data_IF_706031448759
#
_entry.id   IF_706031448759
#
_cell.length_a   1.000
_cell.length_b   1.000
_cell.length_c   1.000
_cell.angle_alpha   90.00
_cell.angle_beta   90.00
_cell.angle_gamma   90.00
#
_symmetry.space_group_name_H-M   'P 1'
#
loop_
_entity.id
_entity.type
_entity.pdbx_description
1 polymer ?
#
# COMPACT_ATOMS: atom_id res chain seq x y z
N UNK A 1 3.36 4.25 16.85
CA UNK A 1 3.65 5.02 15.80
C UNK A 1 3.74 4.25 14.67
N UNK A 2 3.32 4.05 13.51
CA UNK A 2 3.68 3.14 12.53
C UNK A 2 4.74 4.32 11.45
N UNK A 3 6.10 3.23 11.57
CA UNK A 3 7.27 3.56 10.48
C UNK A 3 7.32 3.32 9.31
N UNK A 4 6.74 4.55 8.44
CA UNK A 4 6.46 4.28 6.96
C UNK A 4 7.86 4.98 6.43
N UNK A 5 7.98 4.29 4.92
CA UNK A 5 9.52 4.41 4.46
C UNK A 5 9.60 6.30 4.45
N UNK A 6 11.05 6.28 4.47
CA UNK A 6 11.13 7.86 4.41
C UNK A 6 11.16 8.74 3.46
N UNK A 7 10.24 8.37 2.45
CA UNK A 7 10.03 9.12 1.50
C UNK A 7 8.44 8.92 1.13
N UNK A 8 7.42 8.52 1.61
CA UNK A 8 6.36 8.11 1.70
C UNK A 8 5.83 9.44 2.70
N UNK A 9 4.60 10.32 2.68
CA UNK A 9 3.89 10.95 3.52
C UNK A 9 2.59 10.70 3.28
N UNK A 10 1.64 10.41 4.31
CA UNK A 10 0.15 10.24 4.03
C UNK A 10 -0.40 11.41 4.09
N UNK A 11 -1.27 11.82 2.87
CA UNK A 11 -1.72 13.04 2.85
C UNK A 11 -2.85 12.88 3.33
N UNK A 12 -3.80 11.81 3.12
CA UNK A 12 -5.25 11.46 3.49
C UNK A 12 -5.02 10.68 4.85
N UNK A 13 -6.40 10.63 5.95
CA UNK A 13 -6.54 9.51 6.82
C UNK A 13 -8.24 9.82 6.85
N UNK A 14 -8.79 8.70 6.21
CA UNK A 14 -10.33 8.51 6.75
C UNK A 14 -10.99 7.19 7.10
N UNK A 15 -11.32 7.30 7.67
CA UNK A 15 -11.96 5.66 8.44
C UNK A 15 -11.58 4.52 8.03
N UNK A 16 -9.82 4.57 8.26
CA UNK A 16 -9.02 3.10 7.58
C UNK A 16 -8.62 3.24 6.28
N UNK A 17 -9.34 4.13 5.27
CA UNK A 17 -8.41 4.65 4.32
C UNK A 17 -7.63 5.69 4.61
N UNK A 18 -6.31 5.04 3.98
CA UNK A 18 -5.03 6.06 3.99
C UNK A 18 -4.70 6.29 2.35
N UNK A 19 -4.23 7.43 2.08
CA UNK A 19 -3.74 7.67 1.12
C UNK A 19 -2.21 8.30 1.37
N UNK A 20 -1.08 7.45 1.00
CA UNK A 20 0.47 7.85 0.22
C UNK A 20 0.68 8.13 -1.25
N UNK A 21 1.54 9.15 -0.70
CA UNK A 21 1.97 9.85 -1.64
C UNK A 21 4.13 10.16 -1.84
N UNK A 22 4.43 9.94 -2.87
CA UNK A 22 5.90 10.41 -2.53
C UNK A 22 5.89 11.27 -3.80
N UNK A 23 7.54 11.40 -4.29
CA UNK A 23 7.38 12.30 -5.40
C UNK A 23 7.15 12.30 -6.50
N UNK A 24 6.91 10.79 -6.91
CA UNK A 24 6.80 10.29 -7.82
C UNK A 24 5.48 9.51 -8.48
N UNK A 25 5.05 9.15 -7.51
CA UNK A 25 3.23 8.31 -7.52
C UNK A 25 2.95 8.34 -6.26
N UNK A 26 1.55 8.20 -6.64
CA UNK A 26 0.16 8.15 -5.61
C UNK A 26 -0.08 7.15 -5.40
N UNK A 27 -0.45 6.63 -4.22
CA UNK A 27 -1.02 5.18 -4.07
C UNK A 27 -2.02 5.50 -2.78
N UNK A 28 -3.24 5.06 -3.28
CA UNK A 28 -4.53 4.63 -2.16
C UNK A 28 -4.26 3.30 -1.38
N UNK A 29 -4.16 3.37 -0.20
CA UNK A 29 -3.98 1.83 0.78
C UNK A 29 -5.63 1.95 1.43
N UNK A 30 -6.48 1.13 1.36
CA UNK A 30 -8.13 0.64 2.10
C UNK A 30 -7.71 -0.20 2.19
N UNK A 31 -7.82 0.18 3.58
CA UNK A 31 -8.20 -1.07 4.84
C UNK A 31 -9.58 -0.73 5.62
N UNK A 32 -10.08 -2.11 4.65
CA UNK A 32 -11.76 -2.50 5.23
C UNK A 32 -11.51 -3.47 6.16
N UNK A 33 -12.48 -2.90 6.83
CA UNK A 33 -13.01 -4.24 8.08
C UNK A 33 -14.11 -4.94 7.94
N UNK A 34 -14.09 -6.23 7.77
CA UNK A 34 -15.55 -6.87 7.93
C UNK A 34 -15.58 -7.63 9.10
N UNK A 35 -15.98 -7.92 10.07
CA UNK A 35 -15.99 -8.19 11.50
C UNK A 35 -16.61 -9.72 11.21
N UNK A 36 -17.29 -10.36 10.36
CA UNK A 36 -17.44 -11.76 10.26
C UNK A 36 -16.69 -12.64 9.26
N UNK A 37 -15.62 -11.66 8.50
CA UNK A 37 -14.86 -12.56 7.76
C UNK A 37 -13.69 -13.48 8.93
N UNK A 38 -12.93 -14.73 8.73
CA UNK A 38 -12.24 -14.96 9.02
C UNK A 38 -10.75 -14.01 9.18
N UNK A 39 -10.65 -13.71 8.15
CA UNK A 39 -9.56 -12.32 7.97
C UNK A 39 -10.46 -10.82 7.78
N UNK A 40 -10.57 -10.28 8.94
CA UNK A 40 -11.90 -9.48 8.80
C UNK A 40 -10.93 -7.72 8.29
N UNK A 41 -9.48 -7.87 8.01
CA UNK A 41 -8.72 -7.04 7.78
C UNK A 41 -8.80 -6.99 6.25
N UNK A 42 -9.51 -6.43 5.37
CA UNK A 42 -8.91 -6.36 3.80
C UNK A 42 -7.87 -5.27 3.11
N UNK A 43 -6.55 -5.56 2.82
CA UNK A 43 -5.37 -4.47 2.29
C UNK A 43 -5.77 -4.10 0.83
N UNK A 44 -6.15 -3.19 0.58
CA UNK A 44 -5.93 -3.48 -1.05
C UNK A 44 -5.14 -1.98 -0.96
N UNK A 45 -4.22 -2.02 -2.28
CA UNK A 45 -3.47 -1.01 -2.79
C UNK A 45 -3.85 -0.68 -4.55
N UNK A 46 -3.75 0.93 -4.39
CA UNK A 46 -4.69 0.91 -6.03
C UNK A 46 -3.78 2.83 -5.98
N UNK A 47 -2.90 2.51 -7.39
CA UNK A 47 -2.36 3.00 -7.63
C UNK A 47 -2.84 4.60 -8.35
N UNK A 48 -2.97 5.77 -7.80
CA UNK A 48 -4.11 6.62 -8.01
C UNK A 48 -2.95 7.67 -9.49
N UNK A 49 -1.75 7.68 -9.39
CA UNK A 49 -1.14 9.01 -10.16
C UNK A 49 0.49 8.00 -10.56
N UNK A 50 0.76 8.70 -11.61
CA UNK A 50 2.17 8.29 -11.89
C UNK A 50 2.16 7.27 -13.22
N UNK A 51 3.16 6.98 -14.04
CA UNK A 51 3.37 6.36 -14.93
C UNK A 51 2.99 5.07 -14.47
N UNK A 52 1.99 4.49 -15.74
CA UNK A 52 1.45 3.33 -15.37
C UNK A 52 2.83 2.17 -16.10
N UNK A 53 4.33 2.10 -15.17
CA UNK A 53 5.29 0.84 -15.29
C UNK A 53 4.04 0.13 -14.98
N UNK A 54 3.49 -1.02 -15.08
CA UNK A 54 3.23 -2.90 -15.25
C UNK A 54 4.10 -3.07 -14.50
N UNK A 55 4.42 -2.94 -12.87
CA UNK A 55 5.65 -3.11 -12.19
C UNK A 55 5.28 -4.82 -12.05
N UNK A 56 6.00 -5.87 -13.34
CA UNK A 56 5.55 -7.15 -13.31
C UNK A 56 4.97 -7.39 -12.07
N UNK A 57 3.75 -7.38 -12.32
CA UNK A 57 3.13 -7.70 -11.08
C UNK A 57 1.63 -8.02 -11.34
N UNK A 58 1.27 -9.36 -11.73
CA UNK A 58 0.39 -10.26 -11.77
C UNK A 58 -0.71 -9.43 -10.72
N UNK A 59 -1.85 -9.58 -11.76
CA UNK A 59 -3.56 -8.89 -11.91
C UNK A 59 -3.72 -9.79 -10.30
N UNK A 60 -3.72 -8.97 -8.95
CA UNK A 60 -4.61 -9.47 -8.09
C UNK A 60 -3.59 -9.31 -6.82
N UNK A 61 -2.22 -8.88 -7.35
CA UNK A 61 -1.40 -9.08 -6.06
C UNK A 61 -1.28 -7.45 -4.84
N UNK A 62 -2.31 -6.83 -4.99
CA UNK A 62 -2.68 -5.73 -4.05
C UNK A 62 -3.91 -6.24 -2.85
N UNK A 63 -4.48 -7.02 -2.74
CA UNK A 63 -5.26 -7.02 -2.35
C UNK A 63 -4.53 -8.59 -1.19
N UNK A 64 -4.31 -8.18 -0.01
CA UNK A 64 -4.26 -8.83 1.18
C UNK A 64 -4.85 -9.23 2.32
N UNK A 65 -4.76 -9.99 3.31
CA UNK A 65 -6.02 -9.96 4.61
C UNK A 65 -5.31 -10.16 5.72
N UNK A 66 -5.69 -9.73 7.09
CA UNK A 66 -5.00 -9.94 8.26
C UNK A 66 -5.85 -10.04 9.06
N UNK A 67 -5.47 -10.90 10.27
CA UNK A 67 -6.79 -10.81 11.48
C UNK A 67 -6.62 -9.88 12.24
N UNK A 68 -5.38 -9.28 12.78
CA UNK A 68 -5.19 -8.01 13.40
C UNK A 68 -4.64 -6.95 12.74
N UNK A 69 -5.07 -5.46 13.03
CA UNK A 69 -4.88 -4.45 12.88
C UNK A 69 -3.18 -4.36 13.10
N UNK A 70 -2.65 -4.42 13.49
CA UNK A 70 -0.96 -4.29 13.77
C UNK A 70 -0.60 -5.40 12.47
N UNK A 71 -1.18 -6.05 12.38
CA UNK A 71 -0.54 -7.39 11.38
C UNK A 71 -0.57 -6.51 9.75
N UNK A 72 -2.38 -5.99 9.48
CA UNK A 72 -2.29 -5.02 8.55
C UNK A 72 -1.55 -4.07 8.21
N UNK A 73 -1.05 -3.24 9.33
CA UNK A 73 -0.20 -1.82 8.77
C UNK A 73 1.10 -2.87 8.78
N UNK A 74 1.73 -3.91 9.51
CA UNK A 74 3.15 -4.51 8.87
C UNK A 74 3.12 -4.68 7.54
N UNK A 75 2.30 -5.41 7.12
CA UNK A 75 1.74 -5.64 5.71
C UNK A 75 1.76 -4.93 4.68
N UNK A 76 1.11 -3.45 5.50
CA UNK A 76 0.93 -2.20 4.70
C UNK A 76 2.58 -1.45 4.52
N UNK A 77 3.48 -1.18 5.63
CA UNK A 77 4.72 -1.26 5.81
C UNK A 77 5.55 -2.22 4.29
N UNK A 78 5.66 -3.36 4.40
CA UNK A 78 6.00 -4.36 3.36
C UNK A 78 5.88 -3.96 2.20
N UNK A 79 4.35 -3.59 1.85
CA UNK A 79 4.30 -3.45 -0.08
C UNK A 79 4.93 -1.95 0.07
N UNK A 80 4.48 -0.75 0.75
CA UNK A 80 5.16 0.32 0.24
C UNK A 80 6.55 0.20 0.17
N UNK A 81 7.81 -0.81 1.43
CA UNK A 81 8.65 -1.30 0.42
C UNK A 81 9.19 -1.89 -0.55
N UNK A 82 8.34 -3.06 -0.72
CA UNK A 82 8.63 -3.73 -2.45
C UNK A 82 8.16 -2.50 -3.13
N UNK A 83 7.08 -1.79 -3.46
CA UNK A 83 6.68 -0.54 -4.17
C UNK A 83 8.33 0.17 -4.47
N UNK A 84 8.86 0.45 -3.34
CA UNK A 84 9.81 1.58 -3.22
C UNK A 84 11.51 0.97 -3.89
N UNK A 85 10.83 -0.33 -3.79
CA UNK A 85 12.52 -1.12 -4.35
C UNK A 85 12.38 -1.14 -5.36
N UNK A 86 11.17 -1.18 -6.30
CA UNK A 86 10.99 -1.27 -7.96
C UNK A 86 10.85 -0.13 -8.50
N UNK A 87 10.25 0.96 -7.76
CA UNK A 87 10.19 2.48 -8.58
C UNK A 87 11.98 2.84 -8.16
N UNK A 88 12.61 2.67 -7.17
CA UNK A 88 13.83 3.09 -7.40
C UNK A 88 14.71 2.90 -8.65
N UNK A 89 14.49 1.54 -8.57
CA UNK A 89 15.55 1.01 -9.76
C UNK A 89 15.01 0.91 -11.59
N UNK A 90 14.16 1.99 -11.36
CA UNK A 90 13.90 2.16 -12.76
C UNK A 90 14.35 3.32 -13.39
N UNK A 91 15.31 4.10 -12.53
CA UNK A 91 16.32 5.41 -13.06
C UNK A 91 17.54 5.13 -14.11
N UNK A 92 17.56 3.23 -14.23
CA UNK A 92 18.26 3.29 -14.76
C UNK A 92 18.16 2.49 -16.14
N UNK A 93 17.32 2.78 -16.99
CA UNK A 93 17.73 2.02 -18.42
C UNK A 93 16.88 3.05 -19.44
#
# INVERSE_FOLDING_TARGET
MHTYPSNWLVEEEYEGNFVFINDKKSFCINLDYTPACEYPYSINFVQIKGDFNVIEIEDGAYLTHSKLLSDAFHKVSEMMNFINSKTQNAIFN
#
